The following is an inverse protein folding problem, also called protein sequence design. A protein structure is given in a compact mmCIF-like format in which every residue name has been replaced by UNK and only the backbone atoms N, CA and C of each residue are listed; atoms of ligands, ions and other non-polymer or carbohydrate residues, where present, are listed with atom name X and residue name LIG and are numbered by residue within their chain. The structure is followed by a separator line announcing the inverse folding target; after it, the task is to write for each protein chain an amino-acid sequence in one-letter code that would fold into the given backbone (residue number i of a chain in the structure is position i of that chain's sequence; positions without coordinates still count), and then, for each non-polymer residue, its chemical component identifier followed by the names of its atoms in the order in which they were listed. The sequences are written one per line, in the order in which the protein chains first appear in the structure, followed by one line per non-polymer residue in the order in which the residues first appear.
data_IF_609195582595
#
_entry.id   IF_609195582595
#
_cell.length_a   1.000
_cell.length_b   1.000
_cell.length_c   1.000
_cell.angle_alpha   90.00
_cell.angle_beta   90.00
_cell.angle_gamma   90.00
#
_symmetry.space_group_name_H-M   'P 1'
#
loop_
_entity.id
_entity.type
_entity.pdbx_description
1 polymer ?
#
# COMPACT_ATOMS: atom_id res chain seq x y z
N UNK A 1 -25.51 9.32 -4.97
CA UNK A 1 -24.18 10.15 -5.61
C UNK A 1 -22.91 9.50 -6.04
N UNK A 2 -22.89 9.96 -7.46
CA UNK A 2 -21.95 9.36 -7.92
C UNK A 2 -20.35 9.47 -8.16
N UNK A 3 -19.29 8.91 -7.83
CA UNK A 3 -18.05 9.22 -7.64
C UNK A 3 -17.74 9.42 -9.13
N UNK A 4 -18.00 10.60 -9.84
CA UNK A 4 -17.28 10.52 -10.77
C UNK A 4 -15.35 10.40 -10.98
N UNK A 5 -15.48 9.61 -11.16
CA UNK A 5 -13.82 9.13 -11.52
C UNK A 5 -13.66 9.67 -12.49
N UNK A 6 -13.14 11.28 -12.80
CA UNK A 6 -11.96 11.79 -13.97
C UNK A 6 -10.53 10.46 -13.78
N UNK A 7 -10.44 10.48 -15.12
CA UNK A 7 -9.22 9.46 -15.21
C UNK A 7 -8.13 10.32 -14.23
N UNK A 8 -7.64 10.08 -13.39
CA UNK A 8 -6.36 10.89 -12.67
C UNK A 8 -5.26 10.94 -13.90
N UNK A 9 -5.30 12.04 -14.12
CA UNK A 9 -4.23 12.46 -15.14
C UNK A 9 -3.07 11.63 -14.11
N UNK A 10 -2.51 10.93 -14.18
CA UNK A 10 -0.77 10.38 -13.55
C UNK A 10 -0.01 11.55 -14.24
N UNK A 11 0.90 11.72 -13.55
CA UNK A 11 1.93 12.49 -14.37
C UNK A 11 3.25 11.92 -14.50
N UNK A 12 4.14 11.66 -15.19
CA UNK A 12 5.20 10.80 -15.40
C UNK A 12 6.14 10.84 -14.28
N UNK A 13 6.60 9.73 -14.12
CA UNK A 13 7.52 9.77 -12.31
C UNK A 13 7.32 8.37 -11.35
N UNK A 14 7.51 8.24 -10.69
CA UNK A 14 7.80 7.57 -9.48
C UNK A 14 6.39 7.29 -8.92
N UNK A 15 5.80 6.00 -8.64
CA UNK A 15 4.59 5.85 -7.81
C UNK A 15 4.63 4.62 -6.96
N UNK A 16 4.13 4.43 -6.12
CA UNK A 16 3.63 2.98 -5.68
C UNK A 16 2.34 2.38 -6.31
N UNK A 17 2.24 1.53 -6.47
CA UNK A 17 0.71 1.37 -7.84
C UNK A 17 -0.31 -0.37 -6.52
N UNK A 18 -1.24 0.06 -6.46
CA UNK A 18 -1.93 -1.11 -6.69
C UNK A 18 -2.68 -1.88 -7.29
N UNK A 19 -2.13 -2.96 -8.27
CA UNK A 19 -2.63 -3.18 -9.03
C UNK A 19 -3.28 -4.84 -9.14
N UNK A 20 -3.72 -5.12 -10.20
CA UNK A 20 -4.16 -6.43 -10.32
C UNK A 20 -3.23 -7.07 -11.04
N UNK A 21 -2.67 -8.07 -10.80
CA UNK A 21 -1.37 -9.34 -11.51
C UNK A 21 -2.54 -10.19 -11.85
N UNK A 22 -2.69 -10.49 -13.31
CA UNK A 22 -3.42 -11.59 -14.04
C UNK A 22 -2.67 -12.32 -14.73
N UNK A 23 -0.80 -12.64 -14.20
CA UNK A 23 -0.18 -13.34 -15.12
C UNK A 23 -0.77 -14.81 -14.83
N UNK A 24 -1.63 -15.17 -13.79
CA UNK A 24 -1.74 -17.04 -14.17
C UNK A 24 -3.00 -17.36 -13.86
N UNK A 25 -4.47 -15.84 -14.11
CA UNK A 25 -5.33 -15.75 -13.99
C UNK A 25 -5.78 -15.54 -13.21
N UNK A 26 -5.75 -16.15 -11.64
CA UNK A 26 -6.09 -15.56 -10.47
C UNK A 26 -6.47 -13.99 -9.90
N UNK A 27 -5.66 -13.08 -10.77
CA UNK A 27 -6.08 -11.94 -10.70
C UNK A 27 -6.23 -11.06 -9.18
N UNK A 28 -4.63 -11.87 -9.01
CA UNK A 28 -4.38 -11.00 -7.36
C UNK A 28 -3.66 -9.51 -7.37
N UNK A 29 -3.78 -9.45 -6.20
CA UNK A 29 -3.92 -7.72 -5.84
C UNK A 29 -2.58 -7.76 -5.83
N UNK A 30 -1.13 -7.11 -6.09
CA UNK A 30 0.18 -6.65 -5.84
C UNK A 30 0.29 -5.28 -5.47
N UNK A 31 1.08 -4.74 -4.92
CA UNK A 31 1.61 -3.31 -4.75
C UNK A 31 3.10 -3.38 -4.97
N UNK A 32 2.99 -2.65 -5.80
CA UNK A 32 4.35 -2.49 -6.99
C UNK A 32 4.93 -0.92 -6.71
N UNK A 33 6.41 -1.44 -6.72
CA UNK A 33 7.19 0.50 -7.13
C UNK A 33 6.98 0.46 -8.88
N UNK A 34 6.60 1.27 -9.22
CA UNK A 34 6.36 1.37 -10.61
C UNK A 34 6.19 2.57 -11.43
N UNK A 35 6.87 3.35 -12.31
CA UNK A 35 7.64 3.99 -13.17
C UNK A 35 6.47 4.56 -14.15
N UNK A 36 6.03 5.92 -13.86
CA UNK A 36 5.01 5.79 -15.07
C UNK A 36 6.13 6.58 -16.09
N UNK A 37 5.89 6.35 -17.78
CA UNK A 37 6.72 7.18 -18.75
C UNK A 37 5.45 8.41 -19.15
N UNK A 38 6.26 9.00 -20.07
CA UNK A 38 5.16 10.23 -20.62
C UNK A 38 3.94 9.68 -22.05
N UNK A 39 4.18 8.30 -21.73
CA UNK A 39 3.13 7.83 -22.75
C UNK A 39 2.27 7.12 -22.34
N UNK A 40 2.03 6.88 -21.01
CA UNK A 40 1.17 6.63 -20.23
C UNK A 40 1.50 5.05 -19.89
N UNK A 41 2.71 4.62 -20.26
CA UNK A 41 3.29 3.14 -19.42
C UNK A 41 3.94 2.91 -18.82
N UNK A 42 3.03 1.83 -17.40
CA UNK A 42 3.64 1.66 -16.33
C UNK A 42 4.62 0.32 -16.12
N UNK A 43 5.81 0.64 -15.83
CA UNK A 43 6.79 0.03 -15.66
C UNK A 43 7.47 -0.35 -14.82
N UNK A 44 7.73 -1.64 -14.04
CA UNK A 44 7.89 -1.97 -12.68
C UNK A 44 9.70 -1.57 -12.68
N UNK A 45 9.71 -0.97 -11.16
CA UNK A 45 11.02 0.13 -11.36
C UNK A 45 12.23 -1.01 -11.01
N UNK A 46 12.33 -2.04 -10.77
CA UNK A 46 13.49 -2.75 -10.32
C UNK A 46 13.59 -3.89 -11.24
N UNK A 47 12.68 -4.48 -12.16
CA UNK A 47 12.97 -5.15 -13.48
C UNK A 47 13.58 -4.14 -14.43
N UNK A 48 12.20 -3.12 -14.93
CA UNK A 48 12.23 -2.44 -15.67
C UNK A 48 10.75 -3.26 -17.05
N UNK A 49 10.45 -4.58 -16.58
CA UNK A 49 9.30 -4.92 -17.15
C UNK A 49 8.12 -4.29 -16.49
N UNK A 50 7.35 -4.87 -18.04
CA UNK A 50 5.53 -4.09 -18.14
C UNK A 50 5.03 -4.32 -17.08
N UNK A 51 4.55 -3.32 -16.36
CA UNK A 51 3.37 -3.60 -15.01
C UNK A 51 2.01 -4.32 -15.46
N UNK A 52 1.52 -4.01 -16.64
CA UNK A 52 0.09 -4.60 -17.20
C UNK A 52 0.57 -5.00 -18.48
N UNK A 53 1.17 -6.71 -18.14
CA UNK A 53 2.08 -7.26 -19.25
C UNK A 53 0.23 -8.34 -20.00
N UNK A 54 -0.22 -8.51 -18.83
CA UNK A 54 -1.37 -9.56 -19.00
C UNK A 54 -2.92 -9.49 -18.96
N UNK A 55 -3.63 -10.11 -20.03
CA UNK A 55 -5.53 -9.84 -20.44
C UNK A 55 -5.77 -9.90 -18.45
N UNK A 56 -6.31 -8.67 -18.20
CA UNK A 56 -6.91 -8.60 -17.27
C UNK A 56 -6.24 -7.59 -16.06
N UNK A 57 -5.00 -7.09 -16.62
CA UNK A 57 -4.26 -6.88 -15.06
C UNK A 57 -4.58 -5.27 -15.35
N UNK A 58 -4.84 -4.80 -14.02
CA UNK A 58 -5.07 -3.40 -13.64
C UNK A 58 -5.03 -2.48 -12.83
N UNK A 59 -4.32 -1.36 -12.86
CA UNK A 59 -4.17 -0.31 -11.89
C UNK A 59 -5.72 -0.02 -11.09
N UNK A 60 -5.56 -0.04 -9.89
CA UNK A 60 -6.56 -0.37 -8.74
C UNK A 60 -6.22 1.17 -7.75
N UNK A 61 -5.09 1.70 -7.79
CA UNK A 61 -4.90 2.92 -7.18
C UNK A 61 -3.26 3.17 -7.26
N UNK A 62 -3.14 4.30 -7.43
CA UNK A 62 -1.63 4.90 -7.72
C UNK A 62 -0.87 6.10 -6.74
N UNK A 63 -0.13 6.28 -5.69
CA UNK A 63 0.25 6.82 -4.73
C UNK A 63 1.89 7.77 -5.93
N UNK A 64 1.79 9.17 -5.94
CA UNK A 64 3.10 9.71 -6.26
C UNK A 64 4.36 9.79 -5.41
N UNK A 65 5.41 9.31 -5.63
CA UNK A 65 6.77 9.32 -4.92
C UNK A 65 7.16 10.15 -4.94
N UNK A 66 7.22 11.09 -6.49
CA UNK A 66 8.43 11.77 -6.56
C UNK A 66 7.56 13.17 -6.45
N UNK A 67 6.67 13.53 -5.45
CA UNK A 67 6.26 14.60 -4.89
C UNK A 67 7.45 15.24 -3.99
N UNK A 68 7.84 16.40 -4.71
CA UNK A 68 8.63 17.66 -4.09
C UNK A 68 7.77 18.58 -3.21
N UNK A 69 6.27 18.12 -3.12
CA UNK A 69 5.48 18.86 -2.99
C UNK A 69 4.30 18.01 -1.85
N UNK A 70 5.39 16.45 -0.95
CA UNK A 70 5.14 16.05 -0.10
C UNK A 70 4.78 16.99 1.46
N UNK A 71 3.81 16.84 1.78
CA UNK A 71 3.65 17.95 3.29
C UNK A 71 4.36 16.82 3.80
N UNK A 72 5.48 17.47 4.47
CA UNK A 72 6.72 16.86 4.98
C UNK A 72 5.86 16.30 5.77
N UNK A 73 7.14 14.82 5.75
CA UNK A 73 6.50 13.18 6.27
C UNK A 73 6.00 13.71 8.02
N UNK A 74 4.85 13.55 7.85
CA UNK A 74 4.12 13.61 9.73
C UNK A 74 3.99 12.54 9.52
N UNK A 75 4.93 12.10 10.31
CA UNK A 75 4.67 10.75 11.03
C UNK A 75 3.45 11.12 11.77
N UNK A 76 2.18 10.94 11.55
CA UNK A 76 0.57 10.65 12.42
C UNK A 76 1.25 9.36 13.29
N UNK A 77 1.99 10.30 14.31
CA UNK A 77 2.60 9.31 15.08
C UNK A 77 0.75 8.69 16.22
N UNK A 78 0.58 7.58 15.94
CA UNK A 78 -0.59 6.96 15.85
C UNK A 78 -1.40 7.27 17.45
N UNK A 79 -2.10 8.13 18.24
CA UNK A 79 -2.10 8.25 19.40
C UNK A 79 -2.40 7.29 20.28
N UNK A 80 -1.50 7.07 21.38
CA UNK A 80 -1.40 6.06 22.44
C UNK A 80 -2.79 5.73 22.64
N UNK A 81 -3.82 6.16 22.72
CA UNK A 81 -4.81 5.19 22.73
C UNK A 81 -5.59 4.73 21.40
N UNK A 82 -5.14 4.85 20.39
CA UNK A 82 -5.73 4.46 19.31
C UNK A 82 -4.97 2.87 19.11
N UNK A 83 -3.46 2.99 19.53
CA UNK A 83 -2.99 2.02 19.68
C UNK A 83 -3.40 0.97 20.98
N UNK A 84 -4.00 1.53 22.12
CA UNK A 84 -4.27 0.53 22.86
C UNK A 84 -5.71 0.19 22.41
N UNK A 85 -6.81 0.76 21.73
CA UNK A 85 -7.99 0.03 21.22
C UNK A 85 -7.60 -0.92 20.21
N UNK A 86 -6.80 -0.29 19.14
CA UNK A 86 -6.50 -1.48 17.98
C UNK A 86 -5.65 -2.80 18.90
N UNK A 87 -4.82 -2.49 19.55
CA UNK A 87 -4.55 -3.79 20.78
C UNK A 87 -5.35 -4.53 21.76
N UNK A 88 -6.64 -4.04 21.97
CA UNK A 88 -7.82 -4.92 22.59
C UNK A 88 -8.78 -5.17 21.15
N UNK A 89 -8.90 -4.71 19.81
CA UNK A 89 -9.56 -5.86 18.61
C UNK A 89 -8.48 -6.62 18.16
N UNK A 90 -7.26 -6.55 18.65
CA UNK A 90 -6.23 -7.53 17.93
C UNK A 90 -6.29 -8.70 19.30
N UNK A 91 -6.66 -8.53 20.36
CA UNK A 91 -7.05 -9.78 21.41
C UNK A 91 -7.87 -9.98 21.24
N UNK A 92 -9.24 -9.28 20.96
CA UNK A 92 -10.30 -10.06 20.86
C UNK A 92 -10.21 -10.90 19.48
N UNK A 93 -9.59 -10.06 18.35
CA UNK A 93 -9.59 -11.28 17.59
C UNK A 93 -8.55 -12.47 17.35
N UNK A 94 -7.59 -12.48 18.43
CA UNK A 94 -6.61 -13.59 18.57
C UNK A 94 -7.25 -14.50 19.65
N UNK A 95 -8.06 -14.42 20.48
CA UNK A 95 -9.04 -15.24 21.19
C UNK A 95 -9.57 -16.44 19.99
N UNK A 96 -9.97 -16.11 19.18
CA UNK A 96 -10.49 -16.61 17.80
C UNK A 96 -9.23 -17.66 17.12
N UNK A 97 -8.59 -18.19 17.88
CA UNK A 97 -7.73 -18.78 17.77
C UNK A 97 -6.26 -18.45 16.18
N UNK A 98 -5.16 -18.00 16.68
CA UNK A 98 -3.83 -18.73 16.18
C UNK A 98 -2.87 -17.50 15.88
N UNK A 99 -1.64 -17.88 16.72
CA UNK A 99 -0.26 -17.62 16.09
C UNK A 99 0.03 -16.20 15.82
N UNK A 100 -0.39 -14.90 16.30
CA UNK A 100 0.10 -13.24 16.83
C UNK A 100 0.25 -13.12 17.97
N UNK A 101 0.41 -13.69 19.03
CA UNK A 101 1.14 -13.07 20.52
C UNK A 101 2.74 -13.00 20.35
N UNK A 102 3.04 -13.05 19.52
CA UNK A 102 4.67 -12.81 19.31
C UNK A 102 5.18 -11.69 18.85
N UNK A 103 3.95 -11.12 17.93
CA UNK A 103 4.61 -9.78 17.26
C UNK A 103 4.36 -8.56 17.75
N UNK A 104 2.55 -8.78 18.98
CA UNK A 104 2.14 -7.40 19.65
C UNK A 104 3.47 -7.74 20.71
N UNK A 105 3.73 -8.45 21.53
CA UNK A 105 4.67 -8.43 22.67
C UNK A 105 5.98 -7.19 22.14
N UNK A 106 6.27 -8.11 20.78
CA UNK A 106 7.77 -7.12 20.39
C UNK A 106 7.23 -5.63 19.81
N UNK A 107 6.66 -5.74 19.50
CA UNK A 107 5.74 -3.83 19.31
C UNK A 107 5.83 -3.01 20.60
N UNK A 108 5.12 -3.67 21.92
CA UNK A 108 4.86 -2.91 23.25
C UNK A 108 6.34 -2.62 23.72
N UNK A 109 7.17 -4.08 23.59
CA UNK A 109 8.50 -3.89 23.91
C UNK A 109 9.17 -2.36 23.53
N UNK A 110 9.41 -2.64 22.10
CA UNK A 110 10.30 -1.44 21.61
C UNK A 110 9.78 0.31 22.05
N UNK A 111 8.52 0.08 22.10
CA UNK A 111 7.52 1.65 22.49
C UNK A 111 7.76 1.73 23.99
N UNK A 112 8.52 0.74 24.61
CA UNK A 112 8.48 0.88 26.46
C UNK A 112 9.83 1.30 26.87
N UNK A 113 10.81 1.60 25.98
CA UNK A 113 11.99 2.32 26.02
C UNK A 113 11.95 4.14 25.97
N UNK A 114 11.98 4.58 27.31
CA UNK A 114 11.98 6.14 26.69
C UNK A 114 13.09 7.00 25.93
#
# INVERSE_FOLDING_TARGET
MGTDGKPSTYKPGLYAVRHIDNWDGERDVALTFAMLDADGKWTDKETGEPLLAYKGDKVLTAWPLDCSDAPGTQIIGVPRNWLENWALELVEAAQDGGQMSNQVEHLLEIHAKP
#
